data_IF_744423173689
#
_entry.id   IF_744423173689
#
_cell.length_a   1.000
_cell.length_b   1.000
_cell.length_c   1.000
_cell.angle_alpha   90.00
_cell.angle_beta   90.00
_cell.angle_gamma   90.00
#
_symmetry.space_group_name_H-M   'P 1'
#
loop_
_entity.id
_entity.type
_entity.pdbx_description
1 polymer ?
#
# COMPACT_ATOMS: atom_id res chain seq x y z
N UNK A 1 -41.91 4.50 -13.29
CA UNK A 1 -40.67 3.97 -14.24
C UNK A 1 -40.75 2.37 -13.32
N UNK A 2 -41.20 1.26 -14.50
CA UNK A 2 -40.81 -0.19 -13.62
C UNK A 2 -39.44 -0.52 -13.23
N UNK A 3 -39.05 -1.11 -11.82
CA UNK A 3 -38.66 -1.44 -11.04
C UNK A 3 -37.13 -2.11 -12.14
N UNK A 4 -37.94 -2.88 -12.59
CA UNK A 4 -37.11 -4.03 -14.58
C UNK A 4 -36.25 -2.90 -15.25
N UNK A 5 -37.26 -1.97 -15.65
CA UNK A 5 -36.38 -1.11 -16.56
C UNK A 5 -35.29 0.24 -16.27
N UNK A 6 -35.60 0.16 -14.64
CA UNK A 6 -34.42 1.17 -14.24
C UNK A 6 -32.94 0.44 -13.17
N UNK A 7 -32.98 -1.12 -12.83
CA UNK A 7 -32.28 -1.45 -12.33
C UNK A 7 -31.66 -2.79 -13.76
N UNK A 8 -32.43 -3.64 -13.93
CA UNK A 8 -32.60 -4.73 -14.86
C UNK A 8 -32.39 -4.22 -16.55
N UNK A 9 -32.01 -2.61 -16.56
CA UNK A 9 -31.54 -2.46 -18.17
C UNK A 9 -30.76 -2.87 -19.12
N UNK A 10 -30.66 -4.48 -19.73
CA UNK A 10 -29.47 -4.94 -20.86
C UNK A 10 -28.71 -3.76 -21.81
N UNK A 11 -29.89 -2.66 -22.39
CA UNK A 11 -29.21 -2.00 -23.43
C UNK A 11 -28.52 -0.91 -22.90
N UNK A 12 -28.54 -0.86 -21.45
CA UNK A 12 -27.47 0.38 -21.07
C UNK A 12 -26.21 -0.44 -20.46
N UNK A 13 -26.81 -2.10 -19.75
CA UNK A 13 -25.84 -2.65 -19.53
C UNK A 13 -24.44 -3.01 -20.39
N UNK A 14 -25.09 -3.29 -21.93
CA UNK A 14 -24.03 -3.14 -22.88
C UNK A 14 -23.45 -1.85 -23.15
N UNK A 15 -23.86 -0.73 -23.14
CA UNK A 15 -23.42 0.05 -23.68
C UNK A 15 -22.10 0.43 -22.43
N UNK A 16 -22.39 0.39 -21.39
CA UNK A 16 -22.06 0.31 -19.87
C UNK A 16 -20.40 -0.66 -19.65
N UNK A 17 -20.61 -2.00 -20.66
CA UNK A 17 -19.56 -2.51 -20.43
C UNK A 17 -18.34 -2.25 -20.60
N UNK A 18 -18.01 -1.82 -21.64
CA UNK A 18 -16.59 -1.51 -22.19
C UNK A 18 -15.99 -0.38 -21.03
N UNK A 19 -16.79 0.25 -20.75
CA UNK A 19 -16.49 1.30 -19.55
C UNK A 19 -16.40 0.72 -18.27
N UNK A 20 -16.53 0.01 -17.50
CA UNK A 20 -16.58 -1.56 -16.89
C UNK A 20 -15.45 -2.12 -16.92
N UNK A 21 -15.48 -2.62 -17.93
CA UNK A 21 -14.04 -2.98 -18.24
C UNK A 21 -12.79 -2.37 -17.92
N UNK A 22 -12.68 -1.30 -18.98
CA UNK A 22 -11.84 -0.64 -18.59
C UNK A 22 -11.85 0.33 -17.27
N UNK A 23 -12.50 -0.01 -16.31
CA UNK A 23 -12.56 0.32 -14.79
C UNK A 23 -12.04 -0.49 -13.92
N UNK A 24 -12.16 -1.91 -14.48
CA UNK A 24 -11.61 -3.63 -13.80
C UNK A 24 -10.45 -2.95 -13.82
N UNK A 25 -9.60 -2.83 -15.40
CA UNK A 25 -8.19 -2.78 -15.49
C UNK A 25 -7.57 -2.10 -14.86
N UNK A 26 -8.09 -0.99 -14.65
CA UNK A 26 -7.09 0.17 -14.07
C UNK A 26 -7.16 -0.39 -12.71
N UNK A 27 -8.22 -0.85 -11.81
CA UNK A 27 -8.37 -1.29 -10.61
C UNK A 27 -7.57 -2.08 -10.53
N UNK A 28 -7.28 -3.60 -11.28
CA UNK A 28 -6.24 -4.40 -11.44
C UNK A 28 -5.13 -4.23 -11.22
N UNK A 29 -4.53 -3.20 -12.11
CA UNK A 29 -3.39 -1.94 -12.55
C UNK A 29 -2.61 -1.56 -11.20
N UNK A 30 -3.75 -0.54 -10.88
CA UNK A 30 -3.90 0.14 -9.33
C UNK A 30 -3.47 -0.71 -8.27
N UNK A 31 -4.39 -1.88 -8.37
CA UNK A 31 -4.12 -2.71 -6.53
C UNK A 31 -2.32 -3.68 -7.43
N UNK A 32 -2.22 -4.08 -8.42
CA UNK A 32 -1.01 -5.01 -8.23
C UNK A 32 0.34 -4.20 -8.29
N UNK A 33 0.58 -2.62 -8.55
CA UNK A 33 1.52 -1.79 -8.58
C UNK A 33 1.72 -1.76 -6.87
N UNK A 34 0.15 -1.07 -6.41
CA UNK A 34 0.48 -1.09 -5.45
C UNK A 34 0.31 -1.66 -4.35
N UNK A 35 0.47 -2.97 -4.26
CA UNK A 35 0.70 -4.11 -3.59
C UNK A 35 2.24 -4.41 -3.72
N UNK A 36 2.96 -4.91 -5.23
CA UNK A 36 3.97 -4.93 -5.33
C UNK A 36 5.16 -4.04 -4.25
N UNK A 37 4.86 -2.54 -4.56
CA UNK A 37 5.58 -1.38 -3.88
C UNK A 37 5.44 -1.33 -2.33
N UNK A 38 4.04 -2.07 -1.82
CA UNK A 38 3.66 -1.75 -0.66
C UNK A 38 4.17 -2.87 0.28
N UNK A 39 4.70 -4.33 -0.68
CA UNK A 39 5.15 -5.23 0.03
C UNK A 39 6.86 -4.88 0.27
N UNK A 40 7.44 -4.84 -1.11
CA UNK A 40 8.64 -4.37 -0.98
C UNK A 40 9.61 -3.09 0.24
N UNK A 41 8.24 -2.08 -0.01
CA UNK A 41 8.95 -0.99 0.86
C UNK A 41 8.84 -1.47 2.28
N UNK A 42 7.49 -2.56 2.45
CA UNK A 42 7.06 -2.70 3.95
C UNK A 42 7.86 -4.10 4.69
N UNK A 43 8.63 -4.51 3.08
CA UNK A 43 9.87 -5.55 3.71
C UNK A 43 11.17 -4.49 4.20
N UNK A 44 11.34 -3.80 3.47
CA UNK A 44 12.76 -2.92 3.56
C UNK A 44 12.86 -2.14 4.88
N UNK A 45 11.37 -1.86 5.60
CA UNK A 45 11.03 -0.48 6.56
C UNK A 45 10.78 -1.86 7.86
N UNK A 46 10.79 -3.16 7.75
CA UNK A 46 10.58 -4.42 8.70
C UNK A 46 12.01 -4.75 9.02
N UNK A 47 12.45 -4.27 8.02
CA UNK A 47 14.20 -5.18 8.51
C UNK A 47 14.57 -3.92 8.79
N UNK A 48 15.09 -2.42 8.69
CA UNK A 48 15.85 -1.33 9.14
C UNK A 48 15.08 -1.46 10.53
N UNK A 49 13.84 -1.41 10.71
CA UNK A 49 13.41 -1.47 12.30
C UNK A 49 13.66 -2.62 13.11
N UNK A 50 14.32 -3.59 12.32
CA UNK A 50 14.39 -4.66 13.26
C UNK A 50 16.06 -4.63 13.62
N UNK A 51 16.67 -4.22 12.45
CA UNK A 51 18.06 -4.41 12.50
C UNK A 51 19.07 -3.77 12.01
N UNK A 52 18.39 -2.67 11.75
CA UNK A 52 18.89 -1.75 11.50
C UNK A 52 19.80 -0.75 13.23
N UNK A 53 20.40 0.24 12.86
CA UNK A 53 21.05 1.13 14.36
C UNK A 53 20.17 2.21 14.32
N UNK A 54 20.22 2.75 15.83
CA UNK A 54 19.43 4.01 16.22
C UNK A 54 18.72 4.64 15.55
N UNK A 55 19.45 5.59 14.39
CA UNK A 55 19.04 6.48 13.51
C UNK A 55 17.73 5.80 12.50
N UNK A 56 18.44 5.14 12.19
CA UNK A 56 17.35 4.61 10.81
C UNK A 56 16.32 3.83 11.26
N UNK A 57 16.41 2.90 12.57
CA UNK A 57 15.31 2.43 12.84
C UNK A 57 14.69 3.36 13.75
N UNK A 58 14.67 4.46 14.48
CA UNK A 58 13.57 5.79 14.75
C UNK A 58 13.10 6.11 13.46
N UNK A 59 13.95 6.57 12.13
CA UNK A 59 12.87 6.94 11.51
C UNK A 59 12.00 5.99 11.08
N UNK A 60 12.31 4.60 10.50
CA UNK A 60 11.11 3.50 10.13
C UNK A 60 10.35 3.39 11.18
N UNK A 61 10.31 3.54 12.46
CA UNK A 61 9.31 3.68 13.09
C UNK A 61 8.17 5.06 12.61
N UNK A 62 9.08 6.03 13.05
CA UNK A 62 8.51 7.38 12.61
C UNK A 62 7.76 7.24 11.50
N UNK A 63 7.97 6.55 10.36
CA UNK A 63 7.61 6.70 9.16
C UNK A 63 6.17 5.63 8.95
N UNK A 64 6.33 3.94 9.57
CA UNK A 64 5.46 3.28 9.60
C UNK A 64 4.12 3.82 11.22
N UNK A 65 4.71 4.56 12.04
CA UNK A 65 3.28 5.45 12.82
C UNK A 65 2.28 6.43 12.01
N UNK A 66 3.46 7.23 11.55
CA UNK A 66 2.82 8.55 10.92
C UNK A 66 1.75 7.63 9.88
N UNK A 67 2.22 7.03 9.03
CA UNK A 67 1.73 6.29 7.67
C UNK A 67 0.38 5.23 7.97
N UNK A 68 0.45 4.96 9.23
CA UNK A 68 -0.84 4.00 9.73
C UNK A 68 -1.76 4.82 10.32
N UNK A 69 -1.24 6.03 10.80
CA UNK A 69 -2.33 6.52 11.47
C UNK A 69 -3.32 8.24 10.77
N UNK A 70 -2.43 8.29 9.23
CA UNK A 70 -3.15 8.81 8.48
C UNK A 70 -4.07 8.43 7.45
N UNK A 71 -5.72 8.86 7.76
CA UNK A 71 -6.53 8.12 7.10
C UNK A 71 -5.92 8.65 5.01
N UNK A 72 -6.15 7.43 4.22
CA UNK A 72 -6.33 7.06 3.29
C UNK A 72 -6.29 8.04 2.32
N UNK A 73 -7.51 8.64 2.42
CA UNK A 73 -7.91 9.62 1.71
C UNK A 73 -7.56 10.81 1.76
N UNK A 74 -7.40 11.63 3.36
CA UNK A 74 -6.68 12.51 3.61
C UNK A 74 -4.98 12.54 2.89
N UNK A 75 -4.13 11.35 2.72
CA UNK A 75 -3.02 11.35 1.85
C UNK A 75 -3.53 11.07 0.36
N UNK A 76 -4.42 11.07 0.07
CA UNK A 76 -4.69 11.06 -1.72
C UNK A 76 -5.16 12.49 -1.89
N UNK A 77 -5.76 12.87 -0.85
CA UNK A 77 -5.64 14.60 -1.16
C UNK A 77 -4.11 15.49 -1.34
N UNK A 78 -3.82 15.03 -0.70
CA UNK A 78 -2.33 15.45 -0.10
C UNK A 78 -1.49 15.26 -1.51
N UNK A 79 -1.50 14.02 -1.57
CA UNK A 79 -0.66 13.68 -2.86
C UNK A 79 -0.96 14.16 -4.02
N UNK A 80 -2.21 14.56 -4.05
CA UNK A 80 -2.87 14.87 -5.93
C UNK A 80 -3.28 16.50 -6.05
N UNK A 81 -3.67 17.16 -4.63
CA UNK A 81 -3.82 18.53 -4.71
C UNK A 81 -2.46 19.44 -4.06
N UNK A 82 -2.19 18.46 -2.92
CA UNK A 82 -1.27 19.13 -2.06
C UNK A 82 0.37 19.71 -2.90
N UNK A 83 0.33 18.37 -3.05
CA UNK A 83 1.77 18.40 -3.92
C UNK A 83 2.27 19.23 -5.08
N UNK A 84 1.11 19.95 -5.79
CA UNK A 84 1.60 20.76 -7.08
C UNK A 84 2.02 22.19 -6.45
N UNK A 85 1.45 22.33 -4.89
CA UNK A 85 1.91 23.99 -4.89
C UNK A 85 3.52 23.76 -4.58
N UNK A 86 3.97 22.74 -3.93
CA UNK A 86 5.57 22.18 -4.27
C UNK A 86 5.84 22.39 -5.39
N UNK A 87 5.58 22.34 -6.28
CA UNK A 87 5.76 21.68 -8.21
C UNK A 87 6.17 20.40 -8.75
N UNK A 88 5.19 19.43 -7.82
CA UNK A 88 5.49 18.31 -8.03
C UNK A 88 3.38 17.77 -8.61
N UNK A 89 3.91 17.45 -9.81
CA UNK A 89 2.51 17.16 -10.67
C UNK A 89 2.66 15.79 -10.68
N UNK A 90 1.42 14.84 -10.30
CA UNK A 90 1.80 13.73 -10.88
C UNK A 90 0.17 13.10 -11.28
N UNK A 91 0.17 12.27 -12.07
CA UNK A 91 -1.34 11.86 -13.05
C UNK A 91 -2.30 10.84 -11.96
N UNK A 92 -3.71 11.32 -11.98
CA UNK A 92 -4.46 10.78 -10.99
C UNK A 92 -4.02 9.07 -10.65
N UNK A 93 -3.54 8.68 -11.75
CA UNK A 93 -3.23 7.06 -11.46
C UNK A 93 -1.64 7.42 -10.62
N UNK A 94 -0.38 7.95 -10.99
CA UNK A 94 0.50 7.51 -10.10
C UNK A 94 0.12 8.63 -8.58
N UNK A 95 -0.48 9.30 -8.15
CA UNK A 95 -1.13 9.97 -7.11
C UNK A 95 -1.40 8.68 -6.34
N UNK A 96 -2.76 7.71 -6.84
CA UNK A 96 -3.43 6.98 -5.90
C UNK A 96 -2.08 5.82 -5.75
N UNK A 97 -1.61 5.25 -6.58
CA UNK A 97 0.08 4.09 -6.61
C UNK A 97 0.99 4.78 -5.91
N UNK A 98 0.93 6.32 -5.89
CA UNK A 98 1.81 6.45 -4.19
C UNK A 98 1.10 6.47 -2.79
N UNK A 99 -0.09 7.18 -3.04
CA UNK A 99 -0.76 7.02 -2.09
C UNK A 99 -0.80 5.52 -1.05
N UNK A 100 -1.24 4.78 -2.14
CA UNK A 100 -1.70 3.60 -1.63
C UNK A 100 -0.26 2.33 -1.28
N UNK A 101 0.65 2.59 -1.81
CA UNK A 101 1.90 2.27 -1.98
C UNK A 101 2.60 2.90 -0.10
N UNK A 102 2.55 3.96 0.25
CA UNK A 102 3.00 4.72 1.37
C UNK A 102 2.27 3.73 2.32
N UNK A 103 0.75 3.84 2.58
CA UNK A 103 0.20 3.62 3.38
C UNK A 103 0.27 1.64 3.44
N UNK A 104 -0.01 0.88 2.53
CA UNK A 104 0.38 -0.08 2.46
C UNK A 104 1.96 -0.57 3.32
N UNK A 105 2.82 0.07 2.76
CA UNK A 105 3.92 -0.56 3.08
C UNK A 105 4.20 -0.64 4.86
N UNK A 106 3.82 0.28 4.97
CA UNK A 106 3.69 0.77 6.83
C UNK A 106 2.86 -0.67 7.22
N UNK A 107 1.86 -0.83 6.81
CA UNK A 107 1.05 -1.91 7.59
C UNK A 107 1.92 -3.29 7.04
N UNK A 108 2.17 -3.64 5.66
CA UNK A 108 3.01 -4.08 5.40
C UNK A 108 4.51 -4.56 6.13
N UNK A 109 4.69 -3.44 6.66
CA UNK A 109 6.22 -3.01 7.78
C UNK A 109 5.87 -4.46 8.79
N UNK A 110 4.80 -3.82 9.95
CA UNK A 110 4.52 -4.48 10.94
C UNK A 110 3.88 -6.35 10.66
N UNK A 111 3.30 -6.80 9.39
CA UNK A 111 2.88 -7.96 9.05
C UNK A 111 4.17 -8.66 8.87
N UNK A 112 5.58 -8.20 8.40
CA UNK A 112 6.49 -8.78 8.21
C UNK A 112 7.35 -8.74 9.71
N UNK A 113 7.00 -7.66 10.54
CA UNK A 113 8.04 -7.63 12.06
C UNK A 113 7.05 -8.77 12.70
N UNK A 114 5.98 -8.63 12.70
CA UNK A 114 4.87 -9.50 13.94
C UNK A 114 4.96 -11.25 13.36
N UNK A 115 5.27 -10.94 11.91
CA UNK A 115 5.84 -12.60 11.62
C UNK A 115 7.41 -13.48 11.64
N UNK A 116 8.28 -11.94 11.57
CA UNK A 116 9.75 -12.38 11.83
C UNK A 116 9.36 -12.75 13.51
N UNK A 117 9.18 -11.88 14.08
CA UNK A 117 9.22 -12.46 15.92
C UNK A 117 8.52 -13.38 16.23
N UNK A 118 7.16 -14.11 15.46
CA UNK A 118 6.81 -14.98 15.61
C UNK A 118 7.57 -16.28 15.72
N UNK A 119 8.61 -16.15 15.48
CA UNK A 119 9.71 -17.39 15.07
C UNK A 119 10.55 -17.66 16.68
N UNK A 120 10.24 -19.22 16.85
CA UNK A 120 11.13 -19.20 18.29
C UNK A 120 12.49 -18.30 18.27
N UNK A 121 12.96 -18.33 19.52
CA UNK A 121 14.34 -16.64 19.77
C UNK A 121 15.12 -18.58 19.67
N UNK A 122 15.15 -19.92 19.87
CA UNK A 122 15.89 -20.69 20.16
C UNK A 122 16.21 -21.42 18.37
N UNK A 123 15.71 -20.72 17.22
CA UNK A 123 15.95 -20.89 16.10
C UNK A 123 17.32 -20.15 15.46
N UNK A 124 16.81 -19.02 15.88
CA UNK A 124 17.77 -17.63 15.96
C UNK A 124 19.25 -17.85 16.49
N UNK A 125 18.81 -18.90 17.68
CA UNK A 125 20.23 -19.16 18.83
C UNK A 125 21.04 -20.34 18.23
N UNK A 126 20.27 -21.05 17.51
CA UNK A 126 20.19 -22.40 17.09
C UNK A 126 21.60 -22.16 15.91
N UNK A 127 20.74 -20.82 14.88
CA UNK A 127 21.67 -20.75 13.92
C UNK A 127 22.86 -20.18 13.73
N UNK A 128 22.94 -19.29 14.97
CA UNK A 128 24.38 -18.42 15.73
C UNK A 128 24.86 -20.19 16.06
N UNK A 129 24.60 -20.34 16.99
CA UNK A 129 25.55 -21.72 17.21
C UNK A 129 26.35 -22.42 16.02
N UNK A 130 25.60 -22.39 14.76
CA UNK A 130 26.21 -23.19 13.97
C UNK A 130 27.15 -22.24 13.05
N UNK A 131 27.17 -20.70 13.60
CA UNK A 131 27.75 -19.96 12.63
C UNK A 131 27.63 -19.17 11.51
N UNK A 132 25.81 -19.69 11.17
CA UNK A 132 25.26 -18.77 10.37
C UNK A 132 25.27 -17.24 10.40
#
# INVERSE_FOLDING_TARGET
MDIFETFFNLRVFQQALPLLLTGLWVTLLLGAASIVLGMAGGLLLALARLYARSPLRQLAIVYIDVFRAIPLLVLLVIVYYALPFVGIRLSPFLSAVTALSLVSSAYSAEIFRAGIEAVPQGQFEAARSLGL
#
